data_IF_121558229180
#
_entry.id   IF_121558229180
#
_cell.length_a   1.000
_cell.length_b   1.000
_cell.length_c   1.000
_cell.angle_alpha   90.00
_cell.angle_beta   90.00
_cell.angle_gamma   90.00
#
_symmetry.space_group_name_H-M   'P 1'
#
loop_
_entity.id
_entity.type
_entity.pdbx_description
1 polymer ?
#
# COMPACT_ATOMS: atom_id res chain seq x y z
N UNK A 1 43.99 8.12 26.30
CA UNK A 1 42.64 7.54 25.56
C UNK A 1 41.47 7.48 25.22
N UNK A 2 41.21 8.90 24.54
CA UNK A 2 40.58 9.75 23.90
C UNK A 2 40.92 9.24 21.65
N UNK A 3 41.81 9.00 21.54
CA UNK A 3 42.48 8.76 20.36
C UNK A 3 42.02 7.87 19.40
N UNK A 4 42.12 6.09 20.35
CA UNK A 4 41.42 5.00 19.72
C UNK A 4 40.30 4.53 19.62
N UNK A 5 39.56 5.02 20.69
CA UNK A 5 37.87 4.93 20.29
C UNK A 5 37.18 5.50 18.27
N UNK A 6 38.16 6.93 18.51
CA UNK A 6 37.98 7.29 16.71
C UNK A 6 38.01 6.41 15.44
N UNK A 7 39.11 5.23 15.60
CA UNK A 7 39.07 5.00 14.59
C UNK A 7 38.63 3.69 14.48
N UNK A 8 37.85 3.09 15.52
CA UNK A 8 37.25 1.90 15.44
C UNK A 8 35.74 2.04 14.67
N UNK A 9 35.11 3.13 14.33
CA UNK A 9 33.95 3.47 13.73
C UNK A 9 34.50 4.33 12.35
N UNK A 10 35.36 4.50 12.19
CA UNK A 10 35.75 4.54 10.28
C UNK A 10 36.41 3.77 9.59
N UNK A 11 36.59 2.69 9.74
CA UNK A 11 37.30 1.08 9.10
C UNK A 11 35.85 0.22 9.00
N UNK A 12 34.75 0.35 8.66
CA UNK A 12 33.59 -0.69 8.30
C UNK A 12 33.42 0.40 6.96
N UNK A 13 34.30 0.59 6.12
CA UNK A 13 34.52 1.02 4.54
C UNK A 13 33.38 -0.11 3.57
N UNK A 14 32.57 0.80 2.48
CA UNK A 14 32.44 0.37 1.79
C UNK A 14 31.65 -0.60 1.59
N UNK A 15 30.08 -0.22 1.30
CA UNK A 15 29.27 -0.31 0.36
C UNK A 15 27.56 0.85 0.15
N UNK A 16 27.24 1.52 -0.58
CA UNK A 16 27.06 2.46 -1.09
C UNK A 16 25.36 2.87 -0.86
N UNK A 17 24.76 3.79 0.28
CA UNK A 17 23.33 4.64 0.05
C UNK A 17 21.93 3.83 0.96
N UNK A 18 22.18 3.80 1.97
CA UNK A 18 21.50 3.68 2.97
C UNK A 18 20.82 5.27 3.07
N UNK A 19 19.99 6.19 2.80
CA UNK A 19 19.56 7.56 3.76
C UNK A 19 18.53 6.78 4.78
N UNK A 20 19.12 6.92 5.53
CA UNK A 20 18.11 7.12 6.76
C UNK A 20 18.20 8.68 7.37
N UNK A 21 17.70 9.58 7.17
CA UNK A 21 17.58 10.68 7.68
C UNK A 21 17.11 11.03 8.96
N UNK A 22 17.51 10.92 9.45
CA UNK A 22 16.93 11.71 11.45
C UNK A 22 16.70 13.27 11.45
N UNK A 23 15.50 12.99 11.44
CA UNK A 23 14.66 14.88 11.61
C UNK A 23 15.56 15.93 12.39
N UNK A 24 16.86 15.80 12.78
CA UNK A 24 17.24 16.63 13.33
C UNK A 24 18.28 17.65 12.66
N UNK A 25 18.40 17.31 11.18
CA UNK A 25 20.11 17.66 10.58
C UNK A 25 18.99 18.78 9.92
N UNK A 26 17.66 19.13 9.82
CA UNK A 26 16.73 19.91 8.25
C UNK A 26 17.55 21.52 8.24
N UNK A 27 18.39 21.92 9.15
CA UNK A 27 18.38 23.45 8.63
C UNK A 27 19.83 23.86 8.38
N UNK A 28 19.99 22.72 7.38
CA UNK A 28 21.56 23.43 6.21
C UNK A 28 21.76 21.93 6.17
N UNK A 29 20.92 22.20 4.19
CA UNK A 29 21.62 21.89 2.88
C UNK A 29 21.32 21.94 2.16
N UNK A 30 21.29 23.63 1.52
CA UNK A 30 20.74 24.19 0.61
C UNK A 30 21.71 23.79 -0.96
N UNK A 31 23.02 23.58 -0.80
CA UNK A 31 24.05 23.35 -1.60
C UNK A 31 25.07 21.77 -2.13
N UNK A 32 24.02 20.85 -2.15
CA UNK A 32 24.74 19.73 -2.69
C UNK A 32 24.10 18.75 -3.19
N UNK A 33 23.71 19.00 -4.43
CA UNK A 33 23.02 17.38 -5.20
C UNK A 33 23.20 17.96 -7.31
N UNK A 34 24.12 18.98 -7.11
CA UNK A 34 24.51 18.63 -8.80
C UNK A 34 25.79 17.87 -8.81
N UNK A 35 25.94 16.54 -9.18
CA UNK A 35 27.30 16.09 -9.77
C UNK A 35 26.91 14.40 -9.93
N UNK A 36 26.50 14.53 -11.90
CA UNK A 36 27.46 13.46 -12.52
C UNK A 36 26.33 12.00 -12.16
N UNK A 37 24.89 11.70 -13.12
CA UNK A 37 24.68 10.98 -13.82
C UNK A 37 25.21 11.34 -15.09
N UNK A 38 25.98 10.26 -15.83
CA UNK A 38 26.33 10.55 -17.23
C UNK A 38 25.21 10.65 -17.99
N UNK A 39 24.91 10.96 -18.97
CA UNK A 39 23.71 10.83 -19.87
C UNK A 39 24.12 9.95 -20.85
N UNK A 40 23.59 8.45 -20.97
CA UNK A 40 22.86 8.09 -22.05
C UNK A 40 21.71 8.43 -22.58
N UNK A 41 21.64 8.87 -23.86
CA UNK A 41 20.57 9.43 -24.82
C UNK A 41 19.33 8.56 -24.28
N UNK A 42 18.59 8.99 -23.60
CA UNK A 42 16.71 8.30 -23.64
C UNK A 42 16.17 9.15 -24.38
N UNK A 43 15.50 8.71 -25.67
CA UNK A 43 14.12 9.16 -26.13
C UNK A 43 13.08 9.59 -24.78
N UNK A 44 12.02 10.66 -25.12
CA UNK A 44 11.23 11.00 -24.05
C UNK A 44 11.08 9.68 -23.03
N UNK A 45 11.46 9.41 -21.72
CA UNK A 45 10.66 8.64 -21.10
C UNK A 45 9.32 8.18 -20.68
N UNK A 46 8.77 7.75 -20.69
CA UNK A 46 7.35 8.09 -20.84
C UNK A 46 7.14 8.36 -18.77
N UNK A 47 5.95 8.55 -18.76
CA UNK A 47 5.67 8.72 -17.34
C UNK A 47 5.58 7.69 -16.37
N UNK A 48 6.55 8.21 -15.23
CA UNK A 48 6.68 7.75 -13.84
C UNK A 48 5.81 7.01 -13.17
N UNK A 49 5.89 5.79 -12.81
CA UNK A 49 4.64 5.14 -11.96
C UNK A 49 5.11 5.23 -10.40
N UNK A 50 4.72 5.91 -9.36
CA UNK A 50 4.49 5.95 -8.07
C UNK A 50 3.73 4.79 -7.37
N UNK A 51 4.05 3.79 -6.78
CA UNK A 51 2.66 3.34 -6.49
C UNK A 51 3.40 3.27 -4.57
N UNK A 52 2.57 3.78 -3.80
CA UNK A 52 2.55 4.43 -2.73
C UNK A 52 1.33 3.91 -1.88
N UNK A 53 2.03 3.03 -0.67
CA UNK A 53 1.38 2.04 0.04
C UNK A 53 2.00 2.34 1.90
N UNK A 54 0.88 1.94 2.67
CA UNK A 54 0.98 1.78 3.56
C UNK A 54 1.46 0.38 4.37
N UNK A 55 2.87 0.34 4.97
CA UNK A 55 2.87 -1.11 5.35
C UNK A 55 2.76 -1.43 6.90
N UNK A 56 2.10 -2.65 7.30
CA UNK A 56 2.31 -3.14 8.21
C UNK A 56 3.19 -4.34 8.54
N UNK A 57 2.59 -5.28 8.06
CA UNK A 57 3.54 -6.78 8.51
C UNK A 57 2.97 -7.97 7.23
N UNK A 58 2.52 -7.55 6.66
CA UNK A 58 1.31 -8.37 5.34
C UNK A 58 2.53 -9.16 4.81
N UNK A 59 4.15 -9.70 4.97
CA UNK A 59 4.93 -9.74 3.81
C UNK A 59 4.50 -10.28 2.66
N UNK A 60 3.83 -11.09 2.57
CA UNK A 60 3.47 -12.16 1.68
C UNK A 60 2.53 -11.40 0.59
N UNK A 61 1.88 -10.86 0.88
CA UNK A 61 1.13 -9.45 0.27
C UNK A 61 2.10 -8.28 -0.06
N UNK A 62 2.64 -7.89 0.27
CA UNK A 62 4.08 -7.10 -0.89
C UNK A 62 4.74 -7.87 -1.55
N UNK A 63 5.55 -8.85 -1.01
CA UNK A 63 6.03 -9.87 -2.30
C UNK A 63 5.25 -10.04 -3.41
N UNK A 64 4.15 -10.44 -3.62
CA UNK A 64 2.98 -10.29 -4.52
C UNK A 64 3.03 -9.29 -5.04
N UNK A 65 2.91 -8.24 -4.58
CA UNK A 65 2.80 -6.41 -5.70
C UNK A 65 3.91 -6.28 -5.79
N UNK A 66 5.24 -6.31 -5.67
CA UNK A 66 6.10 -5.92 -5.69
C UNK A 66 6.56 -6.91 -7.06
N UNK A 67 6.31 -8.18 -6.97
CA UNK A 67 6.22 -9.26 -8.07
C UNK A 67 5.52 -8.69 -9.50
N UNK A 68 4.41 -8.41 -8.80
CA UNK A 68 3.41 -8.29 -9.91
C UNK A 68 3.45 -7.37 -10.74
N UNK A 69 3.89 -6.18 -9.92
CA UNK A 69 3.87 -4.61 -10.34
C UNK A 69 5.14 -3.73 -11.25
N UNK A 70 6.18 -4.45 -10.64
CA UNK A 70 7.43 -3.82 -10.75
C UNK A 70 8.02 -3.85 -12.28
N UNK A 71 7.40 -4.32 -13.41
CA UNK A 71 7.59 -4.12 -14.72
C UNK A 71 7.02 -3.02 -15.35
N UNK A 72 5.88 -1.98 -14.47
CA UNK A 72 5.35 -0.80 -14.83
C UNK A 72 5.65 -0.03 -13.69
N UNK A 73 6.03 0.13 -12.54
CA UNK A 73 5.98 0.64 -11.35
C UNK A 73 7.66 0.86 -11.41
N UNK A 74 7.98 2.20 -11.41
CA UNK A 74 9.24 3.00 -11.23
C UNK A 74 9.38 3.48 -9.75
N UNK A 75 8.49 3.09 -8.94
CA UNK A 75 9.17 3.79 -7.65
C UNK A 75 7.84 3.16 -6.73
N UNK A 76 8.18 1.97 -6.20
CA UNK A 76 7.59 1.68 -4.54
C UNK A 76 8.00 2.40 -3.64
N UNK A 77 6.86 3.24 -3.45
CA UNK A 77 6.26 3.52 -2.16
C UNK A 77 6.04 3.33 -0.65
N UNK A 78 7.10 2.53 0.00
CA UNK A 78 6.36 1.83 1.28
C UNK A 78 6.72 2.84 2.26
N UNK A 79 5.17 3.07 2.89
CA UNK A 79 4.95 3.88 3.83
C UNK A 79 5.27 3.07 5.58
N UNK A 80 5.98 3.08 6.13
CA UNK A 80 5.82 2.69 7.34
C UNK A 80 6.19 3.24 8.64
N UNK A 81 5.14 3.08 10.11
CA UNK A 81 5.44 3.66 11.47
C UNK A 81 6.09 2.68 12.19
N UNK A 82 6.32 3.53 13.16
CA UNK A 82 6.68 2.92 14.46
C UNK A 82 5.54 2.16 15.70
N UNK A 83 3.99 2.36 14.76
CA UNK A 83 2.83 2.56 15.78
C UNK A 83 2.18 2.11 14.91
N UNK A 84 1.61 0.82 15.70
CA UNK A 84 -0.22 0.69 14.60
C UNK A 84 -1.16 2.05 14.70
N UNK A 85 -2.23 1.42 14.11
CA UNK A 85 -3.23 2.35 14.14
C UNK A 85 -4.45 2.03 15.06
N UNK A 86 -4.04 1.08 15.68
CA UNK A 86 -4.41 1.01 17.18
C UNK A 86 -3.46 1.43 18.77
N UNK A 87 -2.26 2.35 17.93
CA UNK A 87 -1.93 3.43 19.10
C UNK A 87 -0.57 2.72 19.71
N UNK A 88 -0.81 1.12 19.58
CA UNK A 88 0.70 -0.09 20.01
C UNK A 88 1.80 0.53 19.29
N UNK A 89 2.86 0.42 20.17
CA UNK A 89 4.20 0.76 19.42
C UNK A 89 4.85 -1.11 19.08
N UNK A 90 4.84 -0.67 17.36
CA UNK A 90 5.97 -1.68 16.76
C UNK A 90 7.15 -1.41 16.18
N UNK A 91 7.80 -3.07 16.23
CA UNK A 91 9.04 -2.59 15.25
C UNK A 91 9.14 -2.17 14.21
N UNK A 92 9.70 -1.70 13.46
CA UNK A 92 9.77 -1.59 12.05
C UNK A 92 10.02 -2.73 11.25
N UNK A 93 9.25 -3.41 10.35
CA UNK A 93 8.85 -4.91 9.91
C UNK A 93 9.48 -4.90 8.46
N UNK A 94 9.29 -3.78 7.40
CA UNK A 94 10.22 -3.55 6.35
C UNK A 94 11.89 -3.99 6.63
N UNK A 95 12.55 -4.58 5.95
CA UNK A 95 14.10 -4.77 6.61
C UNK A 95 14.29 -4.67 4.78
N UNK A 96 15.36 -4.24 3.91
CA UNK A 96 15.74 -3.52 2.91
C UNK A 96 16.67 -5.46 2.58
N UNK A 97 16.73 -5.55 3.74
CA UNK A 97 18.14 -6.91 3.75
C UNK A 97 17.54 -8.08 3.53
N UNK A 98 15.91 -8.47 2.99
CA UNK A 98 15.35 -9.95 3.36
C UNK A 98 15.55 -10.04 1.59
N UNK A 99 15.99 -11.64 1.31
CA UNK A 99 16.63 -11.81 0.18
C UNK A 99 15.77 -11.89 -0.94
N UNK A 100 14.07 -12.22 -0.52
CA UNK A 100 12.91 -12.25 -1.50
C UNK A 100 12.89 -10.28 -1.94
N UNK A 101 13.04 -9.36 -0.97
CA UNK A 101 12.84 -8.02 -2.06
C UNK A 101 13.86 -7.26 -2.20
N UNK A 102 15.30 -7.54 -2.22
CA UNK A 102 16.69 -7.17 -2.58
C UNK A 102 16.67 -6.75 -4.12
N UNK A 103 15.87 -7.30 -5.12
CA UNK A 103 15.82 -7.62 -6.53
C UNK A 103 15.12 -6.39 -6.64
N UNK A 104 14.18 -5.45 -5.48
CA UNK A 104 13.31 -4.64 -5.76
C UNK A 104 13.79 -2.99 -5.61
N UNK A 105 15.35 -3.38 -4.27
CA UNK A 105 15.94 -2.30 -3.74
C UNK A 105 16.31 -0.93 -4.83
N UNK A 106 15.99 -0.53 -5.78
CA UNK A 106 16.78 -0.10 -6.68
C UNK A 106 15.10 0.95 -6.83
N UNK A 107 14.29 0.46 -6.83
CA UNK A 107 12.65 0.46 -6.90
C UNK A 107 12.04 1.46 -5.60
N UNK A 108 12.12 0.77 -4.37
CA UNK A 108 12.18 0.50 -3.20
C UNK A 108 12.78 2.02 -2.79
N UNK A 109 11.61 3.07 -2.21
CA UNK A 109 11.76 4.43 -1.50
C UNK A 109 10.82 3.95 -0.30
N UNK A 110 11.95 3.47 1.07
CA UNK A 110 11.05 3.61 2.53
C UNK A 110 10.96 4.48 3.32
N UNK A 111 9.71 4.72 3.64
CA UNK A 111 9.65 6.25 3.71
C UNK A 111 9.24 5.48 5.66
N UNK A 112 9.67 5.71 6.89
CA UNK A 112 9.47 5.89 7.93
C UNK A 112 9.04 6.71 9.03
N UNK A 113 7.39 7.01 9.12
CA UNK A 113 6.74 8.15 9.89
C UNK A 113 7.05 7.64 11.45
N UNK A 114 7.83 8.18 12.17
CA UNK A 114 8.21 8.39 14.01
C UNK A 114 6.89 8.09 14.77
N UNK A 115 6.95 7.00 15.61
CA UNK A 115 5.95 7.34 16.34
C UNK A 115 5.53 8.98 17.21
N UNK A 116 6.57 9.83 16.93
CA UNK A 116 6.66 11.18 17.83
C UNK A 116 6.41 12.00 16.71
N UNK A 117 5.51 11.63 15.46
CA UNK A 117 5.59 12.57 14.71
C UNK A 117 3.48 12.44 14.55
N UNK A 118 3.56 11.12 14.82
CA UNK A 118 2.19 11.29 15.27
C UNK A 118 1.72 11.28 16.60
N UNK A 119 -0.01 12.08 16.46
CA UNK A 119 -0.55 13.00 17.64
C UNK A 119 -0.87 11.98 18.61
N UNK A 120 -0.80 12.24 19.94
CA UNK A 120 -0.89 10.27 20.68
C UNK A 120 -2.21 10.88 20.85
N UNK A 121 -3.69 11.57 20.87
CA UNK A 121 -4.60 11.72 21.04
C UNK A 121 -5.97 11.74 20.04
N UNK A 122 -5.03 11.01 18.28
CA UNK A 122 -5.82 10.60 17.38
C UNK A 122 -6.43 9.61 17.47
N UNK A 123 -7.67 9.40 17.24
CA UNK A 123 -8.44 8.06 17.02
C UNK A 123 -7.59 7.05 15.96
N UNK A 124 -8.45 6.01 15.96
CA UNK A 124 -7.44 4.92 15.13
C UNK A 124 -7.14 5.49 13.32
N UNK A 125 -8.35 6.01 13.21
CA UNK A 125 -8.16 6.63 11.52
C UNK A 125 -7.55 7.86 11.28
N UNK A 126 -7.22 8.42 12.11
CA UNK A 126 -6.92 10.08 12.65
C UNK A 126 -4.64 9.22 12.49
N UNK A 127 -4.69 8.54 12.92
CA UNK A 127 -3.22 8.14 12.93
C UNK A 127 -3.26 7.38 11.28
N UNK A 128 -4.28 6.38 10.66
CA UNK A 128 -3.95 5.82 9.90
C UNK A 128 -4.05 7.28 8.79
N UNK A 129 -4.44 7.97 8.99
CA UNK A 129 -4.24 9.51 7.91
C UNK A 129 -3.29 10.41 7.96
N UNK A 130 -2.77 10.43 9.28
CA UNK A 130 -1.66 10.93 9.50
C UNK A 130 -0.10 10.29 9.24
N UNK A 131 -0.17 9.15 9.35
CA UNK A 131 0.72 8.52 8.95
C UNK A 131 0.70 8.32 7.11
N UNK A 132 -0.45 8.17 6.53
CA UNK A 132 -0.24 8.33 5.09
C UNK A 132 0.05 9.22 4.42
N UNK A 133 -0.31 10.74 5.22
CA UNK A 133 0.30 12.02 4.94
C UNK A 133 1.43 12.51 5.07
N UNK A 134 2.28 12.26 6.26
CA UNK A 134 3.20 12.37 6.64
C UNK A 134 4.07 11.68 5.56
N UNK A 135 3.98 10.28 5.68
CA UNK A 135 4.58 9.66 4.87
C UNK A 135 4.70 9.94 3.36
N UNK A 136 3.83 10.06 2.42
CA UNK A 136 3.50 11.00 1.20
C UNK A 136 4.20 12.00 0.86
N UNK A 137 4.11 12.94 2.39
CA UNK A 137 4.90 14.60 2.31
C UNK A 137 6.31 14.38 2.16
N UNK A 138 6.92 13.32 3.16
CA UNK A 138 7.92 12.91 3.11
C UNK A 138 9.07 12.33 2.02
N UNK A 139 8.09 12.04 0.93
CA UNK A 139 8.27 10.67 -0.14
C UNK A 139 8.30 12.13 -1.18
N UNK A 140 7.80 13.39 -1.36
CA UNK A 140 7.94 14.12 -2.04
C UNK A 140 8.98 14.70 -1.99
N UNK A 141 9.89 15.23 -0.43
CA UNK A 141 11.18 15.55 -0.06
C UNK A 141 12.08 14.66 -0.66
N UNK A 142 12.47 13.40 -0.64
CA UNK A 142 13.46 12.63 -0.41
C UNK A 142 12.89 12.18 -1.96
N UNK A 143 12.10 12.06 -3.31
CA UNK A 143 12.16 11.91 -4.51
C UNK A 143 11.11 12.50 -5.24
N UNK A 144 11.26 13.43 -5.93
CA UNK A 144 10.06 14.60 -5.80
C UNK A 144 9.97 14.19 -7.46
N UNK A 145 8.26 13.73 -7.83
CA UNK A 145 8.02 13.17 -9.17
C UNK A 145 8.24 14.36 -10.38
N UNK A 146 8.16 14.04 -11.67
CA UNK A 146 7.77 15.03 -12.61
C UNK A 146 6.50 15.58 -13.24
N UNK A 147 6.54 16.62 -13.65
CA UNK A 147 5.23 17.01 -14.65
C UNK A 147 4.87 15.65 -15.17
N UNK A 148 3.37 15.13 -15.00
CA UNK A 148 3.06 13.99 -15.90
C UNK A 148 3.23 12.98 -15.35
N UNK A 149 4.47 12.78 -14.01
CA UNK A 149 4.23 11.19 -13.42
C UNK A 149 2.80 10.77 -12.79
N UNK A 150 2.70 9.84 -12.67
CA UNK A 150 1.68 8.89 -11.55
C UNK A 150 1.71 8.92 -10.11
N UNK A 151 0.90 9.32 -9.44
CA UNK A 151 0.86 8.92 -8.23
C UNK A 151 -0.47 8.03 -7.67
N UNK A 152 -0.01 6.87 -7.44
CA UNK A 152 -0.86 5.89 -6.93
C UNK A 152 -1.11 5.72 -5.56
N UNK A 153 -2.12 5.89 -4.82
CA UNK A 153 -2.54 5.67 -3.42
C UNK A 153 -3.69 4.68 -3.69
N UNK A 154 -2.63 3.42 -2.78
CA UNK A 154 -3.63 2.35 -2.70
C UNK A 154 -2.89 1.23 -1.01
N UNK A 155 -4.38 0.96 -0.47
CA UNK A 155 -4.06 0.09 0.51
C UNK A 155 -3.31 -1.54 -0.20
N UNK A 156 -2.33 -1.90 1.11
CA UNK A 156 -1.50 -2.87 0.29
C UNK A 156 -1.89 -4.04 -0.82
N UNK A 157 -3.47 -4.07 0.63
CA UNK A 157 -4.27 -5.62 -0.38
C UNK A 157 -5.20 -5.11 -1.81
N UNK A 158 -4.92 -3.87 -2.14
CA UNK A 158 -5.76 -3.67 -3.02
C UNK A 158 -5.08 -3.36 -4.39
N UNK A 159 -4.70 -4.43 -5.61
CA UNK A 159 -3.83 -4.89 -6.57
C UNK A 159 -4.31 -4.48 -7.71
N UNK A 160 -3.82 -3.27 -8.11
CA UNK A 160 -3.93 -2.54 -9.74
C UNK A 160 -3.57 -3.79 -10.92
N UNK A 161 -4.61 -3.97 -11.49
CA UNK A 161 -4.62 -5.09 -12.94
C UNK A 161 -3.14 -4.59 -13.67
N UNK A 162 -2.45 -4.94 -13.63
CA UNK A 162 -0.78 -5.06 -14.33
C UNK A 162 -1.14 -4.16 -16.29
N UNK A 163 -2.64 -4.64 -16.94
CA UNK A 163 -2.99 -3.96 -18.03
C UNK A 163 -3.10 -2.56 -17.81
N UNK A 164 -3.84 -2.06 -17.04
CA UNK A 164 -4.26 -0.66 -16.63
C UNK A 164 -2.76 0.15 -16.27
N UNK A 165 -1.69 -0.47 -15.54
CA UNK A 165 -0.72 0.32 -15.39
C UNK A 165 -0.23 0.05 -16.88
N UNK A 166 0.36 -0.80 -18.00
CA UNK A 166 0.84 -0.55 -18.90
C UNK A 166 -0.28 0.53 -20.12
N UNK A 167 -1.42 0.37 -19.54
CA UNK A 167 -2.06 1.73 -20.54
C UNK A 167 -1.56 2.96 -19.67
N UNK A 168 -1.33 3.24 -18.51
CA UNK A 168 -0.94 4.66 -18.17
C UNK A 168 0.58 4.96 -18.34
N UNK A 169 1.46 3.89 -18.49
CA UNK A 169 2.36 3.88 -19.01
C UNK A 169 2.62 4.43 -20.33
N UNK A 170 1.92 3.48 -21.26
CA UNK A 170 2.21 3.79 -22.83
C UNK A 170 1.47 5.18 -23.73
N UNK A 171 0.29 5.48 -22.45
CA UNK A 171 -0.51 6.34 -22.85
C UNK A 171 -1.38 6.37 -24.33
N UNK A 172 -1.33 5.56 -25.00
CA UNK A 172 -1.63 5.12 -26.11
C UNK A 172 -2.46 5.64 -27.03
N UNK A 173 -3.07 6.79 -27.96
CA UNK A 173 -4.04 7.36 -27.99
C UNK A 173 -5.12 6.86 -28.88
N UNK A 174 -4.58 5.37 -29.39
CA UNK A 174 -5.60 4.95 -29.99
C UNK A 174 -6.70 3.48 -29.24
N UNK A 175 -5.85 3.44 -27.84
CA UNK A 175 -6.19 2.43 -26.89
C UNK A 175 -7.71 3.40 -26.37
N UNK A 176 -8.61 2.76 -25.92
CA UNK A 176 -9.42 3.65 -25.18
C UNK A 176 -9.33 3.86 -24.01
N UNK A 177 -8.25 3.32 -23.07
CA UNK A 177 -7.42 3.29 -21.79
C UNK A 177 -6.65 4.72 -21.61
N UNK A 178 -5.84 4.33 -22.59
CA UNK A 178 -4.67 5.78 -23.47
C UNK A 178 -5.50 7.01 -23.66
N UNK A 179 -6.82 6.88 -24.11
CA UNK A 179 -7.22 8.15 -24.33
C UNK A 179 -8.01 8.80 -23.32
N UNK A 180 -8.60 7.60 -22.11
CA UNK A 180 -8.74 8.05 -21.09
C UNK A 180 -7.86 8.77 -20.16
N UNK A 181 -6.64 8.20 -20.28
CA UNK A 181 -5.36 8.95 -19.24
C UNK A 181 -4.71 9.73 -20.13
N UNK A 182 -4.48 9.80 -20.93
CA UNK A 182 -4.22 10.82 -21.96
C UNK A 182 -2.61 11.31 -21.71
N UNK A 183 -1.71 11.98 -22.37
CA UNK A 183 -0.55 12.34 -22.13
C UNK A 183 0.29 13.59 -21.44
N UNK A 184 -1.03 13.84 -20.71
CA UNK A 184 -1.11 14.99 -19.82
C UNK A 184 -0.92 16.64 -20.27
N UNK A 185 -1.19 16.81 -21.65
CA UNK A 185 -1.45 17.96 -22.03
C UNK A 185 -3.34 18.31 -21.95
N UNK A 186 -3.54 19.56 -21.69
CA UNK A 186 -5.05 19.95 -21.77
C UNK A 186 -5.69 19.37 -22.45
N UNK A 187 -6.94 18.87 -22.49
CA UNK A 187 -8.04 18.06 -23.04
C UNK A 187 -7.07 16.71 -23.70
N UNK A 188 -6.32 16.32 -23.54
CA UNK A 188 -5.71 15.04 -23.83
C UNK A 188 -6.30 13.83 -23.19
N UNK A 189 -7.06 13.92 -21.92
CA UNK A 189 -7.13 12.74 -21.00
C UNK A 189 -7.60 13.40 -19.63
N UNK A 190 -7.52 12.63 -18.60
CA UNK A 190 -7.63 13.11 -17.34
C UNK A 190 -6.55 13.15 -15.82
N UNK A 191 -6.80 13.03 -15.15
CA UNK A 191 -5.89 13.54 -13.65
C UNK A 191 -6.14 12.89 -12.57
N UNK A 192 -7.34 12.32 -12.98
CA UNK A 192 -7.88 11.42 -11.25
C UNK A 192 -8.64 10.98 -11.81
N UNK A 193 -7.98 9.46 -11.17
CA UNK A 193 -8.47 8.17 -11.51
C UNK A 193 -8.68 7.50 -10.13
N UNK A 194 -10.15 7.01 -10.01
CA UNK A 194 -10.37 5.92 -9.05
C UNK A 194 -10.62 4.05 -9.87
N UNK A 195 -10.13 3.20 -9.33
CA UNK A 195 -10.35 1.81 -9.19
C UNK A 195 -10.89 0.90 -8.73
N UNK A 196 -11.78 0.10 -9.92
CA UNK A 196 -12.97 -0.66 -9.24
C UNK A 196 -12.15 -1.98 -9.42
N UNK A 197 -12.15 -2.71 -7.28
CA UNK A 197 -11.34 -3.68 -7.56
C UNK A 197 -12.49 -4.63 -7.58
N UNK A 198 -11.72 -6.10 -8.15
CA UNK A 198 -12.87 -7.43 -7.79
C UNK A 198 -12.58 -7.51 -6.31
N UNK A 199 -13.55 -7.90 -5.50
CA UNK A 199 -13.13 -7.69 -3.83
C UNK A 199 -13.70 -9.31 -3.39
N UNK A 200 -12.35 -10.05 -2.94
CA UNK A 200 -12.25 -11.45 -2.22
C UNK A 200 -11.99 -11.31 -1.06
N UNK A 201 -12.37 -12.59 -0.33
CA UNK A 201 -12.33 -12.57 0.81
C UNK A 201 -11.28 -14.30 1.34
N UNK A 202 -10.24 -14.20 2.41
CA UNK A 202 -9.82 -15.11 2.88
C UNK A 202 -9.15 -15.65 1.87
N UNK A 203 -8.91 -15.94 0.47
CA UNK A 203 -8.62 -16.32 -0.71
C UNK A 203 -9.58 -15.65 -2.17
N UNK A 204 -8.83 -15.95 -3.17
CA UNK A 204 -9.50 -15.38 -4.29
C UNK A 204 -11.13 -16.46 -4.51
N UNK A 205 -10.79 -17.33 -4.10
CA UNK A 205 -12.17 -18.18 -3.82
C UNK A 205 -13.72 -17.96 -3.23
N UNK A 206 -13.43 -16.69 -2.35
CA UNK A 206 -14.80 -15.90 -1.93
C UNK A 206 -14.78 -14.53 -2.60
N UNK A 207 -15.66 -14.43 -3.56
CA UNK A 207 -15.88 -12.78 -4.01
C UNK A 207 -16.96 -12.23 -3.73
N UNK A 208 -16.80 -10.66 -3.02
CA UNK A 208 -18.01 -10.31 -2.42
C UNK A 208 -18.81 -9.81 -3.78
N UNK A 209 -20.53 -10.07 -2.84
CA UNK A 209 -21.65 -9.88 -3.80
C UNK A 209 -21.94 -8.56 -4.30
N UNK A 210 -21.39 -7.23 -3.79
CA UNK A 210 -21.74 -5.85 -3.07
C UNK A 210 -21.35 -5.25 -4.17
N UNK A 211 -20.88 -5.82 -5.56
CA UNK A 211 -20.14 -5.30 -6.62
C UNK A 211 -18.58 -5.02 -6.28
N UNK A 212 -17.88 -3.67 -7.23
CA UNK A 212 -16.50 -3.52 -7.26
C UNK A 212 -16.33 -2.85 -5.89
N UNK A 213 -14.97 -2.99 -5.48
CA UNK A 213 -14.70 -2.40 -3.95
C UNK A 213 -13.78 -1.17 -4.69
N UNK A 214 -14.34 -0.16 -4.00
CA UNK A 214 -13.20 1.71 -4.86
C UNK A 214 -12.16 1.45 -3.68
N UNK A 215 -11.12 1.02 -4.60
CA UNK A 215 -9.96 0.66 -4.18
C UNK A 215 -8.91 1.78 -4.30
N UNK A 216 -7.65 1.64 -5.53
CA UNK A 216 -6.42 2.35 -5.18
C UNK A 216 -7.16 3.97 -6.14
N UNK A 217 -6.52 5.35 -5.35
CA UNK A 217 -6.54 6.12 -6.66
C UNK A 217 -5.25 6.48 -7.03
N UNK A 218 -5.39 6.90 -8.39
CA UNK A 218 -4.15 7.60 -9.32
C UNK A 218 -4.41 8.29 -9.51
N UNK A 219 -3.19 9.93 -9.56
CA UNK A 219 -3.06 10.91 -9.75
C UNK A 219 -2.06 11.50 -10.68
N UNK A 220 -1.91 12.41 -11.55
CA UNK A 220 -1.23 12.90 -12.24
C UNK A 220 -0.39 14.04 -12.04
N UNK A 221 0.56 13.91 -11.76
CA UNK A 221 1.49 14.79 -11.18
C UNK A 221 1.55 16.04 -11.74
N UNK A 222 1.44 17.32 -11.26
CA UNK A 222 1.93 19.11 -11.45
C UNK A 222 2.68 19.30 -10.48
N UNK A 223 3.66 20.28 -10.88
CA UNK A 223 4.58 21.00 -9.87
C UNK A 223 4.05 22.32 -9.78
N UNK A 224 3.24 22.42 -10.46
CA UNK A 224 2.76 23.62 -10.54
C UNK A 224 0.80 23.68 -10.13
N UNK A 225 0.17 22.85 -10.31
CA UNK A 225 -1.17 23.01 -10.27
C UNK A 225 -1.89 23.71 -9.03
N UNK A 226 -2.10 25.16 -9.57
CA UNK A 226 -3.67 25.25 -10.63
C UNK A 226 -4.47 24.42 -10.32
N UNK A 227 -4.64 23.11 -9.87
CA UNK A 227 -6.07 22.42 -9.44
C UNK A 227 -6.51 23.26 -8.13
N UNK A 228 -6.07 23.57 -7.50
CA UNK A 228 -6.62 24.63 -6.38
C UNK A 228 -7.04 25.87 -6.75
N UNK A 229 -7.08 26.64 -7.91
CA UNK A 229 -6.97 27.69 -8.54
C UNK A 229 -8.11 28.07 -9.34
N UNK A 230 -8.91 27.23 -10.00
CA UNK A 230 -10.29 27.10 -10.51
C UNK A 230 -11.43 27.01 -9.57
N UNK A 231 -11.26 27.83 -7.97
CA UNK A 231 -12.50 27.99 -7.51
C UNK A 231 -13.21 29.19 -7.61
N UNK A 232 -13.09 30.29 -8.72
CA UNK A 232 -13.50 31.14 -8.88
C UNK A 232 -14.81 31.34 -9.49
N UNK A 233 -15.62 29.88 -9.91
CA UNK A 233 -16.93 29.71 -10.24
C UNK A 233 -17.34 28.61 -8.73
N UNK A 234 -17.73 30.12 -6.88
CA UNK A 234 -18.91 30.04 -6.06
C UNK A 234 -18.54 28.16 -5.34
N UNK A 235 -17.83 27.66 -4.82
CA UNK A 235 -17.64 27.06 -3.71
C UNK A 235 -16.48 27.20 -2.83
N UNK A 236 -16.50 27.51 -1.79
CA UNK A 236 -15.59 27.93 -0.60
C UNK A 236 -14.20 26.61 -0.50
N UNK A 237 -12.72 26.60 -0.73
CA UNK A 237 -11.87 25.66 -0.28
C UNK A 237 -11.96 24.72 -0.90
N UNK A 238 -10.19 24.70 -1.46
CA UNK A 238 -9.16 24.01 -1.56
C UNK A 238 -8.06 24.83 -1.13
N UNK A 239 -7.22 24.90 -0.15
CA UNK A 239 -5.92 25.76 -0.39
C UNK A 239 -5.03 25.26 -0.66
N UNK A 240 -3.88 25.72 -1.20
CA UNK A 240 -2.95 25.25 -2.28
C UNK A 240 -1.81 24.44 -1.63
N UNK A 241 -1.50 23.28 -2.38
CA UNK A 241 -0.21 22.48 -1.76
C UNK A 241 1.45 23.37 -1.39
N UNK A 242 0.97 24.29 -1.91
CA UNK A 242 2.46 25.60 -2.19
C UNK A 242 3.22 25.91 -0.35
N UNK A 243 2.06 25.90 0.02
CA UNK A 243 2.76 26.95 1.27
C UNK A 243 1.92 26.34 2.88
N UNK A 244 1.77 25.34 2.79
CA UNK A 244 1.66 24.40 4.08
C UNK A 244 2.38 24.02 5.09
N UNK A 245 1.97 24.38 6.18
CA UNK A 245 3.06 24.19 7.89
C UNK A 245 3.13 22.84 7.83
N UNK A 246 3.57 22.66 8.92
CA UNK A 246 3.78 20.81 9.64
C UNK A 246 2.29 20.62 10.11
N UNK A 247 1.77 22.33 10.53
CA UNK A 247 0.27 21.80 11.05
C UNK A 247 -0.67 21.80 9.83
N UNK A 248 -0.86 22.26 8.63
CA UNK A 248 -1.85 22.11 7.51
C UNK A 248 -1.41 20.68 7.31
N UNK A 249 -0.08 19.87 6.94
CA UNK A 249 -0.44 18.66 6.25
C UNK A 249 -1.14 17.62 7.36
N UNK A 250 -0.79 17.97 8.66
CA UNK A 250 -2.02 16.82 9.40
C UNK A 250 -3.46 16.93 9.03
N UNK A 251 -3.57 17.95 8.45
CA UNK A 251 -5.27 18.26 7.88
C UNK A 251 -5.34 17.90 6.70
N UNK A 252 -4.09 17.73 5.46
CA UNK A 252 -4.57 17.14 4.60
C UNK A 252 -5.01 16.20 3.92
N UNK A 253 -5.34 15.51 4.99
CA UNK A 253 -5.39 13.60 5.18
C UNK A 253 -6.72 13.18 4.54
N UNK A 254 -8.09 14.33 4.98
CA UNK A 254 -9.15 14.15 4.86
C UNK A 254 -8.96 14.29 3.42
N UNK A 255 -7.84 15.13 2.97
CA UNK A 255 -7.89 15.15 1.09
C UNK A 255 -7.47 14.14 0.35
N UNK A 256 -6.44 13.66 0.91
CA UNK A 256 -5.88 12.20 0.04
C UNK A 256 -6.59 11.06 0.42
N UNK A 257 -7.45 10.80 1.60
CA UNK A 257 -8.18 9.68 1.38
C UNK A 257 -9.87 9.83 0.56
N UNK A 258 -10.15 11.50 0.81
CA UNK A 258 -11.36 11.83 -0.10
C UNK A 258 -10.96 12.07 -1.68
N UNK A 259 -9.84 11.65 -2.02
CA UNK A 259 -10.05 11.82 -3.61
C UNK A 259 -10.35 10.19 -3.73
N UNK A 260 -10.34 9.01 -3.04
CA UNK A 260 -10.99 7.47 -3.23
C UNK A 260 -12.54 7.91 -3.78
N UNK A 261 -13.12 8.72 -2.99
CA UNK A 261 -14.22 9.01 -3.45
C UNK A 261 -14.82 10.16 -4.10
N UNK A 262 -13.81 11.10 -4.27
CA UNK A 262 -14.16 12.66 -4.91
C UNK A 262 -15.09 11.84 -6.39
N UNK A 263 -16.35 12.59 -7.00
CA UNK A 263 -17.57 12.86 -7.67
C UNK A 263 -16.29 13.30 -8.77
N UNK A 264 -14.92 13.89 -8.86
CA UNK A 264 -14.13 14.59 -10.11
C UNK A 264 -13.50 13.39 -10.63
N UNK A 265 -13.16 12.49 -10.28
CA UNK A 265 -12.39 11.42 -10.31
C UNK A 265 -12.90 10.01 -11.34
N UNK A 266 -12.77 9.93 -12.31
CA UNK A 266 -13.58 9.27 -13.63
C UNK A 266 -12.64 7.65 -12.81
N UNK A 267 -14.30 6.65 -13.00
CA UNK A 267 -13.72 6.02 -12.44
C UNK A 267 -13.43 4.82 -13.64
N UNK A 268 -12.99 3.91 -13.09
CA UNK A 268 -12.15 2.43 -14.03
C UNK A 268 -12.67 1.00 -13.13
N UNK A 269 -13.65 0.72 -13.62
CA UNK A 269 -14.06 -0.64 -13.62
C UNK A 269 -13.18 -1.60 -13.75
N UNK A 270 -13.35 -2.68 -12.85
CA UNK A 270 -12.41 -3.82 -13.05
C UNK A 270 -11.13 -4.06 -13.15
N UNK A 271 -10.33 -2.72 -12.76
CA UNK A 271 -9.14 -2.10 -12.89
C UNK A 271 -8.15 -2.79 -11.74
N UNK A 272 -8.44 -3.52 -10.79
CA UNK A 272 -8.10 -3.82 -9.26
C UNK A 272 -8.22 -5.66 -8.98
N UNK A 273 -7.24 -5.67 -8.23
CA UNK A 273 -7.68 -7.18 -7.18
C UNK A 273 -7.90 -6.54 -5.75
N UNK A 274 -8.85 -6.44 -4.93
CA UNK A 274 -8.56 -6.58 -3.69
C UNK A 274 -8.81 -7.64 -2.81
N UNK A 275 -8.00 -8.39 -2.01
CA UNK A 275 -7.84 -9.66 -1.49
C UNK A 275 -7.67 -9.23 0.08
N UNK A 276 -8.98 -9.31 0.70
CA UNK A 276 -8.01 -8.96 2.73
C UNK A 276 -8.78 -10.12 3.03
N UNK A 277 -7.65 -10.52 4.05
CA UNK A 277 -7.82 -11.65 5.39
C UNK A 277 -7.03 -12.79 4.45
N UNK A 278 -6.51 -12.37 3.18
CA UNK A 278 -5.53 -13.60 2.52
C UNK A 278 -4.04 -13.76 3.10
N UNK A 279 -4.54 -14.59 3.89
CA UNK A 279 -3.07 -14.76 4.94
C UNK A 279 -3.05 -16.25 4.89
N UNK A 280 -2.00 -16.52 5.03
CA UNK A 280 -1.17 -18.15 5.21
C UNK A 280 -1.45 -18.57 6.71
N UNK A 281 -1.55 -17.85 7.61
CA UNK A 281 -1.67 -18.16 9.03
C UNK A 281 -2.67 -17.62 9.77
N UNK A 282 -3.57 -17.65 10.71
CA UNK A 282 -4.38 -17.24 11.72
C UNK A 282 -3.86 -15.92 12.84
N UNK A 283 -2.66 -16.47 12.97
CA UNK A 283 -2.02 -15.38 13.24
C UNK A 283 -1.69 -14.06 12.91
N UNK A 284 -1.85 -14.15 11.18
CA UNK A 284 -1.88 -12.47 10.74
C UNK A 284 -3.19 -12.37 11.12
N UNK A 285 -3.93 -13.05 10.82
CA UNK A 285 -5.18 -12.16 10.73
C UNK A 285 -5.79 -11.48 11.86
N UNK A 286 -5.00 -12.61 13.18
CA UNK A 286 -5.68 -11.72 14.57
C UNK A 286 -4.54 -10.29 14.71
N UNK A 287 -3.34 -10.69 14.39
CA UNK A 287 -2.41 -9.10 14.13
C UNK A 287 -3.04 -8.33 13.70
N UNK A 288 -3.45 -8.51 12.48
CA UNK A 288 -4.15 -7.15 11.90
C UNK A 288 -5.15 -6.69 12.31
N UNK A 289 -6.18 -7.51 12.99
CA UNK A 289 -7.49 -7.01 13.87
C UNK A 289 -7.04 -6.16 14.60
N UNK A 290 -6.05 -6.56 15.88
CA UNK A 290 -5.30 -5.80 16.91
C UNK A 290 -4.19 -4.73 16.21
N UNK A 291 -4.45 -4.78 15.12
CA UNK A 291 -3.43 -3.22 14.55
C UNK A 291 -4.13 -1.80 13.94
N UNK A 292 -5.28 -2.50 12.92
CA UNK A 292 -6.03 -2.20 11.96
C UNK A 292 -6.78 -0.54 12.62
N UNK A 293 -7.22 0.07 11.74
CA UNK A 293 -8.16 1.24 11.89
C UNK A 293 -9.39 0.96 12.27
N UNK A 294 -9.87 -0.76 12.22
CA UNK A 294 -11.51 -0.72 12.76
C UNK A 294 -11.24 -1.36 14.06
N UNK A 295 -11.14 -0.83 15.00
CA UNK A 295 -11.03 -1.17 16.77
C UNK A 295 -12.58 -1.91 17.09
N UNK A 296 -13.63 -1.57 16.99
CA UNK A 296 -14.48 -2.05 17.21
C UNK A 296 -14.56 -3.96 16.57
N UNK A 297 -14.01 -3.82 15.59
CA UNK A 297 -13.66 -5.26 14.98
C UNK A 297 -12.89 -6.37 16.06
N UNK A 298 -12.17 -5.35 17.04
CA UNK A 298 -10.62 -6.10 17.60
C UNK A 298 -11.20 -6.99 19.10
N UNK A 299 -12.66 -7.88 19.06
CA UNK A 299 -13.18 -8.46 20.08
C UNK A 299 -12.71 -10.08 19.96
N UNK A 300 -12.32 -10.50 20.96
CA UNK A 300 -12.19 -11.92 21.09
C UNK A 300 -12.93 -13.24 21.01
N UNK A 301 -13.82 -12.90 20.51
CA UNK A 301 -15.14 -13.80 20.18
C UNK A 301 -14.49 -13.71 18.36
N UNK A 302 -13.89 -12.82 17.43
CA UNK A 302 -13.31 -12.88 16.19
C UNK A 302 -12.05 -13.10 16.31
N UNK A 303 -11.65 -13.51 17.17
CA UNK A 303 -9.75 -13.96 16.99
C UNK A 303 -9.63 -15.45 17.86
N UNK A 304 -10.86 -15.73 18.27
CA UNK A 304 -10.54 -17.12 18.77
C UNK A 304 -10.54 -18.36 17.01
N UNK A 305 -9.86 -19.05 17.26
CA UNK A 305 -9.18 -20.38 16.43
C UNK A 305 -10.52 -20.96 15.63
N UNK A 306 -11.33 -21.29 16.31
CA UNK A 306 -12.69 -21.83 16.09
C UNK A 306 -13.70 -21.05 15.33
N UNK A 307 -13.61 -19.88 15.74
CA UNK A 307 -14.30 -18.84 14.61
C UNK A 307 -13.75 -18.55 13.69
N UNK A 308 -12.89 -18.72 13.48
CA UNK A 308 -12.20 -17.83 12.44
C UNK A 308 -12.25 -19.55 10.98
N UNK A 309 -11.76 -20.54 11.53
CA UNK A 309 -12.21 -21.59 10.62
C UNK A 309 -13.34 -21.75 10.30
N UNK A 310 -14.95 -21.88 11.23
CA UNK A 310 -16.10 -21.89 10.47
C UNK A 310 -16.13 -20.51 9.55
N UNK A 311 -16.08 -19.45 9.90
CA UNK A 311 -16.23 -18.38 8.92
C UNK A 311 -15.71 -18.38 7.66
N UNK A 312 -14.91 -19.03 7.42
CA UNK A 312 -14.15 -18.75 6.21
C UNK A 312 -14.57 -20.53 5.61
N UNK A 313 -15.12 -21.26 6.47
CA UNK A 313 -15.51 -22.70 5.77
C UNK A 313 -17.01 -22.49 5.57
N UNK A 314 -17.68 -21.66 5.84
CA UNK A 314 -18.93 -21.24 5.87
C UNK A 314 -19.01 -20.02 4.84
N UNK A 315 -18.13 -19.56 4.60
CA UNK A 315 -18.00 -18.31 3.80
C UNK A 315 -18.29 -16.90 4.02
N UNK A 316 -18.75 -16.52 5.44
CA UNK A 316 -19.55 -15.62 5.86
C UNK A 316 -18.54 -14.43 6.05
N UNK A 317 -18.31 -13.40 6.30
CA UNK A 317 -18.24 -12.22 7.04
C UNK A 317 -17.44 -12.64 8.34
N UNK A 318 -16.25 -12.32 8.53
CA UNK A 318 -15.50 -12.46 10.09
C UNK A 318 -16.04 -12.06 11.03
N UNK A 319 -16.87 -10.49 10.80
CA UNK A 319 -17.24 -9.59 11.81
C UNK A 319 -18.43 -9.81 11.65
N UNK A 320 -19.60 -10.82 11.25
CA UNK A 320 -21.38 -10.87 11.15
C UNK A 320 -21.92 -9.54 10.67
N UNK A 321 -21.43 -8.71 9.91
CA UNK A 321 -21.78 -7.98 9.03
C UNK A 321 -22.69 -8.28 7.56
N UNK A 322 -24.50 -7.65 7.68
CA UNK A 322 -24.53 -8.03 7.26
C UNK A 322 -24.44 -7.85 5.64
N UNK A 323 -24.22 -6.77 5.12
CA UNK A 323 -23.87 -6.42 4.02
C UNK A 323 -22.41 -6.56 3.13
N UNK A 324 -21.73 -7.73 3.75
CA UNK A 324 -20.90 -8.12 3.07
C UNK A 324 -20.85 -9.82 3.31
N UNK A 325 -21.04 -9.69 2.37
CA UNK A 325 -21.83 -11.58 1.56
C UNK A 325 -20.86 -11.77 0.67
N UNK A 326 -20.29 -13.36 0.35
CA UNK A 326 -19.50 -13.88 -0.49
C UNK A 326 -20.34 -15.01 -1.21
N UNK A 327 -19.57 -14.99 -2.42
CA UNK A 327 -19.78 -16.39 -3.28
C UNK A 327 -18.96 -17.26 -3.27
N UNK A 328 -18.97 -18.38 -3.40
CA UNK A 328 -17.60 -19.14 -3.64
C UNK A 328 -17.40 -19.56 -5.47
N UNK A 329 -16.13 -19.18 -6.05
CA UNK A 329 -15.88 -19.24 -6.98
C UNK A 329 -14.69 -20.30 -7.38
N UNK A 330 -15.09 -21.48 -7.69
CA UNK A 330 -14.41 -22.98 -8.17
C UNK A 330 -13.44 -21.75 -8.98
N UNK A 331 -12.20 -22.37 -9.10
CA UNK A 331 -11.23 -22.50 -10.31
C UNK A 331 -10.84 -21.13 -10.34
N UNK A 332 -11.02 -20.09 -9.50
CA UNK A 332 -11.02 -18.50 -10.19
C UNK A 332 -9.49 -18.19 -10.97
N UNK A 333 -9.66 -18.35 -11.76
CA UNK A 333 -8.88 -17.63 -12.90
C UNK A 333 -8.29 -15.98 -12.65
N UNK A 334 -9.34 -15.12 -12.04
CA UNK A 334 -8.73 -14.04 -11.74
C UNK A 334 -8.16 -13.66 -10.47
N UNK A 335 -7.11 -14.02 -10.88
CA UNK A 335 -5.54 -13.59 -10.01
C UNK A 335 -4.53 -13.13 -10.43
N UNK A 336 -3.76 -12.66 -9.27
CA UNK A 336 -2.13 -12.25 -9.39
C UNK A 336 -1.82 -13.40 -10.62
N UNK A 337 -0.91 -12.67 -11.62
CA UNK A 337 -0.16 -13.63 -12.33
C UNK A 337 1.00 -14.21 -11.44
N UNK A 338 2.00 -13.48 -10.72
CA UNK A 338 2.89 -14.40 -9.56
C UNK A 338 2.17 -15.10 -8.86
N UNK A 339 1.20 -14.85 -7.91
CA UNK A 339 -0.07 -16.25 -7.57
C UNK A 339 0.04 -17.19 -8.25
N UNK A 340 -0.76 -17.30 -9.82
CA UNK A 340 -0.83 -18.59 -10.59
C UNK A 340 0.47 -18.91 -10.82
N UNK A 341 1.61 -18.43 -11.23
CA UNK A 341 3.09 -18.92 -11.56
C UNK A 341 3.46 -20.14 -9.97
N UNK A 342 3.17 -19.07 -8.34
CA UNK A 342 3.83 -19.47 -7.73
C UNK A 342 2.89 -20.17 -6.45
N UNK A 343 1.66 -21.30 -7.30
CA UNK A 343 0.73 -21.64 -6.69
C UNK A 343 0.76 -22.19 -5.65
N UNK A 344 1.90 -22.96 -5.48
CA UNK A 344 2.62 -24.18 -3.85
C UNK A 344 2.77 -23.16 -3.19
N UNK A 345 3.20 -22.15 -3.19
CA UNK A 345 3.92 -21.08 -2.29
C UNK A 345 2.39 -20.55 -1.73
N UNK A 346 1.34 -19.46 -2.41
CA UNK A 346 0.61 -18.89 -2.17
C UNK A 346 -1.16 -20.05 -2.37
N UNK A 347 -0.62 -21.43 -1.98
CA UNK A 347 -2.10 -21.98 -2.22
C UNK A 347 -2.71 -21.75 -1.31
N UNK A 348 -2.65 -21.06 0.12
CA UNK A 348 -3.76 -20.39 0.62
C UNK A 348 -4.59 -19.48 0.17
N UNK A 349 -4.02 -18.65 -0.61
CA UNK A 349 -5.08 -17.60 -1.75
C UNK A 349 -5.48 -18.80 -2.65
N UNK A 350 -5.37 -19.25 -3.27
CA UNK A 350 -6.19 -19.96 -3.84
C UNK A 350 -6.74 -21.68 -4.00
N UNK A 351 -7.10 -22.15 -2.45
CA UNK A 351 -7.59 -23.08 -1.96
C UNK A 351 -8.08 -23.31 -0.77
N UNK A 352 -9.11 -22.85 -0.25
CA UNK A 352 -9.45 -23.14 1.02
C UNK A 352 -10.70 -23.57 1.54
N UNK A 353 -11.76 -23.42 0.57
CA UNK A 353 -12.91 -24.19 0.23
C UNK A 353 -12.80 -26.15 0.98
N UNK A 354 -13.81 -26.38 1.67
CA UNK A 354 -13.64 -27.94 2.63
C UNK A 354 -12.80 -27.84 2.76
N UNK A 355 -11.44 -27.58 3.25
CA UNK A 355 -10.06 -28.01 3.82
C UNK A 355 -10.45 -28.01 5.46
N UNK A 356 -10.11 -28.98 6.18
CA UNK A 356 -9.96 -29.27 7.69
C UNK A 356 -9.89 -27.87 8.61
N UNK A 357 -8.12 -27.84 7.90
CA UNK A 357 -7.54 -26.24 8.30
C UNK A 357 -7.78 -25.14 7.81
N UNK A 358 -8.95 -25.21 6.95
CA UNK A 358 -9.06 -23.66 6.30
C UNK A 358 -7.88 -23.48 4.69
N UNK A 359 -6.86 -24.23 5.03
CA UNK A 359 -5.90 -23.39 4.25
C UNK A 359 -4.75 -22.98 5.13
N UNK A 360 -4.45 -22.76 5.99
CA UNK A 360 -3.65 -22.09 7.30
C UNK A 360 -2.33 -22.84 7.42
N UNK A 361 -2.04 -22.38 7.37
CA UNK A 361 0.16 -23.26 7.61
C UNK A 361 0.27 -23.10 9.38
N UNK A 362 -0.52 -22.12 9.73
CA UNK A 362 -0.34 -22.56 11.39
C UNK A 362 -1.39 -23.55 12.21
N UNK A 363 -1.97 -24.26 11.30
CA UNK A 363 -3.23 -25.19 11.92
C UNK A 363 -2.76 -26.37 11.72
N UNK A 364 -2.47 -27.23 12.48
CA UNK A 364 -2.97 -28.63 12.51
C UNK A 364 -4.27 -28.92 12.50
N UNK A 365 -5.06 -29.95 11.84
CA UNK A 365 -6.78 -30.36 12.10
C UNK A 365 -6.19 -31.21 12.89
N UNK A 366 -5.55 -31.88 13.39
CA UNK A 366 -5.92 -32.89 14.48
C UNK A 366 -5.77 -32.48 16.19
N UNK A 367 -5.27 -31.41 16.29
CA UNK A 367 -5.04 -30.42 17.21
C UNK A 367 -6.71 -30.35 17.69
N UNK A 368 -6.68 -30.22 19.18
CA UNK A 368 -7.61 -30.08 19.88
C UNK A 368 -8.45 -28.61 19.72
N UNK A 369 -9.59 -28.32 19.47
CA UNK A 369 -10.30 -27.01 19.24
C UNK A 369 -9.81 -26.44 21.04
N UNK A 370 -9.04 -26.35 21.44
CA UNK A 370 -8.85 -25.55 22.64
C UNK A 370 -9.14 -24.42 22.85
N UNK A 371 -9.98 -23.46 23.58
CA UNK A 371 -10.14 -21.99 24.12
C UNK A 371 -8.77 -21.53 24.02
N UNK A 372 -7.73 -21.83 24.52
CA UNK A 372 -6.49 -21.34 25.19
C UNK A 372 -5.12 -21.74 24.10
N UNK A 373 -5.86 -22.17 22.71
CA UNK A 373 -5.05 -22.45 21.69
C UNK A 373 -4.31 -21.31 21.05
N UNK A 374 -3.14 -21.51 21.46
CA UNK A 374 -1.76 -20.31 20.91
C UNK A 374 -0.99 -21.24 19.42
N UNK A 375 -0.83 -19.98 18.95
CA UNK A 375 -0.48 -20.39 17.25
C UNK A 375 1.13 -21.34 17.61
N UNK A 376 1.05 -22.29 16.73
CA UNK A 376 2.23 -22.74 16.52
C UNK A 376 3.03 -22.05 16.31
N UNK A 377 4.22 -21.87 17.59
CA UNK A 377 5.11 -21.13 16.44
C UNK A 377 6.03 -21.27 15.52
N UNK A 378 6.33 -21.18 14.22
CA UNK A 378 6.74 -21.49 13.11
C UNK A 378 8.15 -20.67 13.29
N UNK A 379 9.38 -20.97 13.40
CA UNK A 379 10.59 -20.53 12.94
C UNK A 379 10.68 -19.25 12.04
#
# INVERSE_FOLDING_TARGET
>A
MGLLMAISLLLLVQERHDIVFNLKDLTSHHDALVANTTSTTIGPKGPQIYDVILFNSEFNMLEIRLNELSPFVDWFVIIESEMTFSGQQKPLNYRLKEPQFEKFRRQILHVVVPASALEVKTWTWGRETETRNLGFWMMLDIHRPQEGDWLMISDLDELPRRSILKEMKDQNPQSEMGRLFGDGTPGSGGDLFRFGCQFHYYSYEYRHTGGLWVGPVAIRYHPSSYWLDDAQSKHPQVDTMRKVSAKDWREAGDSLRALRISENATYVDDSCLHCTWCFSNITQIISKVEAYSHQEHNNEKYKTRQWILDAIKEGRDLFERPVDQFVYVPDNNDIPVYVSENREKYSYMLSRHNKSNAGFLDVNPEDPLDENWKPTTLQ
#
